data_IF_475651035674
#
_entry.id   IF_475651035674
#
_cell.length_a   1.000
_cell.length_b   1.000
_cell.length_c   1.000
_cell.angle_alpha   90.00
_cell.angle_beta   90.00
_cell.angle_gamma   90.00
#
_symmetry.space_group_name_H-M   'P 1'
#
loop_
_entity.id
_entity.type
_entity.pdbx_description
1 polymer ?
#
# COMPACT_ATOMS: atom_id res chain seq x y z
N UNK A 1 15.57 -2.15 -32.89
CA UNK A 1 13.97 -2.81 -32.61
C UNK A 1 13.56 -1.88 -31.20
N UNK A 2 12.53 -1.30 -31.43
CA UNK A 2 12.30 -0.82 -29.49
C UNK A 2 12.17 -1.67 -28.53
N UNK A 3 12.66 -1.58 -27.54
CA UNK A 3 13.01 -2.05 -26.44
C UNK A 3 11.12 -2.67 -25.94
N UNK A 4 11.22 -3.78 -25.39
CA UNK A 4 9.42 -3.61 -24.81
C UNK A 4 9.53 -2.94 -23.81
N UNK A 5 8.35 -2.47 -23.12
CA UNK A 5 8.06 -2.20 -22.10
C UNK A 5 8.65 -2.47 -20.77
N UNK A 6 8.44 -1.95 -19.69
CA UNK A 6 9.63 -2.70 -18.82
C UNK A 6 8.33 -3.32 -17.86
N UNK A 7 8.37 -4.38 -17.44
CA UNK A 7 7.41 -5.48 -17.02
C UNK A 7 8.01 -5.19 -15.55
N UNK A 8 6.63 -5.26 -14.61
CA UNK A 8 6.85 -5.52 -13.38
C UNK A 8 7.36 -7.15 -13.03
N UNK A 9 8.35 -7.14 -12.46
CA UNK A 9 8.94 -8.36 -11.47
C UNK A 9 9.30 -8.13 -9.95
N UNK A 10 8.44 -9.00 -9.59
CA UNK A 10 7.77 -10.14 -9.82
C UNK A 10 6.58 -9.38 -10.86
N UNK A 11 5.71 -9.94 -11.24
CA UNK A 11 4.28 -9.59 -11.87
C UNK A 11 3.43 -9.36 -10.57
N UNK A 12 2.39 -8.55 -11.07
CA UNK A 12 1.16 -8.37 -10.18
C UNK A 12 0.37 -10.02 -10.17
N UNK A 13 0.37 -10.09 -8.68
CA UNK A 13 -0.79 -11.35 -8.51
C UNK A 13 -1.88 -11.45 -7.47
N UNK A 14 -3.31 -11.57 -8.29
CA UNK A 14 -4.68 -11.32 -7.91
C UNK A 14 -4.94 -11.49 -6.72
N UNK A 15 -4.64 -12.90 -6.33
CA UNK A 15 -4.33 -13.81 -5.18
C UNK A 15 -3.60 -13.33 -3.89
N UNK A 16 -2.58 -12.98 -4.42
CA UNK A 16 -1.82 -12.53 -3.32
C UNK A 16 -1.06 -10.94 -3.17
N UNK A 17 -1.59 -10.13 -3.70
CA UNK A 17 -0.91 -8.66 -3.90
C UNK A 17 -2.72 -7.87 -3.40
N UNK A 18 -2.25 -6.96 -2.44
CA UNK A 18 -3.46 -6.27 -2.54
C UNK A 18 -3.96 -5.16 -3.71
N UNK A 19 -5.02 -5.19 -4.28
CA UNK A 19 -5.26 -4.32 -5.36
C UNK A 19 -6.50 -3.42 -4.65
N UNK A 20 -6.48 -2.17 -5.55
CA UNK A 20 -7.33 -0.72 -5.29
C UNK A 20 -7.75 -0.49 -6.99
N UNK A 21 -9.46 -0.62 -6.91
CA UNK A 21 -9.36 0.10 -8.76
C UNK A 21 -9.64 -1.30 -9.55
N UNK A 22 -9.97 -1.83 -10.49
CA UNK A 22 -10.36 -2.56 -11.31
C UNK A 22 -9.24 -3.55 -11.60
N UNK A 23 -9.15 -4.64 -12.04
CA UNK A 23 -8.30 -5.75 -12.11
C UNK A 23 -7.44 -5.36 -13.22
N UNK A 24 -8.06 -4.56 -14.17
CA UNK A 24 -7.90 -5.33 -15.95
C UNK A 24 -7.73 -3.11 -16.14
N UNK A 25 -7.59 -2.74 -15.12
CA UNK A 25 -7.48 -1.03 -15.38
C UNK A 25 -6.14 -0.97 -16.49
N UNK A 26 -6.24 -0.05 -17.34
CA UNK A 26 -5.07 0.39 -18.47
C UNK A 26 -3.85 0.47 -17.95
N UNK A 27 -3.77 1.34 -16.42
CA UNK A 27 -2.60 1.59 -16.18
C UNK A 27 -2.62 0.77 -14.34
N UNK A 28 -1.03 0.71 -14.42
CA UNK A 28 -0.89 -0.29 -13.19
C UNK A 28 0.15 0.60 -12.48
N UNK A 29 -0.03 1.02 -11.20
CA UNK A 29 1.13 1.05 -10.09
C UNK A 29 1.07 0.33 -9.25
N UNK A 30 2.13 -0.05 -9.22
CA UNK A 30 2.56 -0.76 -7.73
C UNK A 30 3.85 -0.09 -7.19
N UNK A 31 3.59 -0.05 -5.90
CA UNK A 31 3.83 0.42 -4.71
C UNK A 31 4.94 -0.20 -3.87
N UNK A 32 5.98 -0.46 -3.34
CA UNK A 32 6.52 -1.30 -2.26
C UNK A 32 6.71 -0.13 -1.38
N UNK A 33 6.09 -0.21 -0.57
CA UNK A 33 5.91 0.79 0.63
C UNK A 33 6.15 0.36 2.46
N UNK A 34 6.11 1.65 2.93
CA UNK A 34 6.48 1.57 4.68
C UNK A 34 5.81 2.46 4.88
N UNK A 35 5.06 1.70 6.03
CA UNK A 35 4.21 2.58 6.49
C UNK A 35 4.30 3.61 7.79
N UNK A 36 5.78 3.62 8.08
CA UNK A 36 6.68 4.61 8.92
C UNK A 36 7.28 5.54 7.97
N UNK A 37 7.01 5.14 6.85
CA UNK A 37 8.23 6.25 5.74
C UNK A 37 7.36 7.69 5.51
N UNK A 38 7.41 8.52 6.04
CA UNK A 38 7.08 9.95 5.58
C UNK A 38 7.09 10.10 3.83
N UNK A 39 7.85 9.71 3.01
CA UNK A 39 8.21 9.87 0.99
C UNK A 39 6.89 8.53 1.02
N UNK A 40 6.80 7.33 1.84
CA UNK A 40 5.85 6.78 0.76
C UNK A 40 4.26 7.34 1.58
N UNK A 41 4.14 8.49 2.70
CA UNK A 41 2.82 8.64 3.37
C UNK A 41 2.44 10.05 2.24
N UNK A 42 3.90 10.71 1.96
CA UNK A 42 3.94 12.00 0.58
C UNK A 42 2.99 11.27 -0.41
N UNK A 43 3.58 9.71 -0.99
CA UNK A 43 3.52 9.26 -2.51
C UNK A 43 2.04 8.65 -1.90
N UNK A 44 1.62 7.98 -1.15
CA UNK A 44 0.56 7.70 -1.03
C UNK A 44 -0.87 8.76 -1.11
N UNK A 45 -0.68 9.82 -1.03
CA UNK A 45 -1.81 10.72 -0.80
C UNK A 45 -1.60 11.26 -2.78
N UNK A 46 -0.23 11.38 -3.29
CA UNK A 46 -0.73 11.56 -4.65
C UNK A 46 -0.97 10.59 -5.58
N UNK A 47 -0.74 9.31 -4.69
CA UNK A 47 -1.43 7.57 -6.07
C UNK A 47 -2.94 8.51 -5.11
N UNK A 48 -3.12 8.57 -4.44
CA UNK A 48 -5.00 8.94 -3.81
C UNK A 48 -5.57 9.86 -5.02
N UNK A 49 -5.23 10.91 -4.96
CA UNK A 49 -5.07 11.69 -6.10
C UNK A 49 -5.22 11.64 -7.79
N UNK A 50 -4.19 10.61 -7.71
CA UNK A 50 -4.10 10.33 -9.49
C UNK A 50 -5.44 9.46 -9.58
N UNK A 51 -5.64 8.28 -8.49
CA UNK A 51 -6.37 7.05 -8.27
C UNK A 51 -7.85 7.69 -8.74
N UNK A 52 -8.17 8.87 -7.89
CA UNK A 52 -9.75 9.42 -7.57
C UNK A 52 -10.00 10.20 -8.58
N UNK A 53 -9.28 11.09 -8.77
CA UNK A 53 -9.58 12.26 -9.46
C UNK A 53 -9.11 12.65 -10.79
N UNK A 54 -7.86 12.05 -11.36
CA UNK A 54 -7.16 11.67 -12.70
C UNK A 54 -7.83 10.82 -13.73
N UNK A 55 -7.14 9.58 -12.79
CA UNK A 55 -7.61 8.19 -13.52
C UNK A 55 -8.60 7.45 -13.40
N UNK A 56 -9.85 8.27 -12.64
CA UNK A 56 -10.97 7.20 -12.13
C UNK A 56 -11.54 5.97 -13.16
N UNK A 57 -11.54 4.61 -12.35
CA UNK A 57 -11.94 3.69 -13.31
C UNK A 57 -10.82 3.29 -14.06
N UNK A 58 -9.38 3.73 -13.93
CA UNK A 58 -8.60 3.51 -15.22
C UNK A 58 -6.62 3.54 -14.28
N UNK A 59 -6.85 3.59 -13.31
CA UNK A 59 -5.45 2.79 -12.43
C UNK A 59 -6.33 1.82 -11.59
N UNK A 60 -5.36 0.48 -11.65
CA UNK A 60 -4.92 -0.85 -10.80
C UNK A 60 -3.58 -0.33 -9.97
N UNK A 61 -4.33 0.43 -8.48
CA UNK A 61 -2.95 0.70 -7.21
C UNK A 61 -2.77 -0.51 -7.11
N UNK A 62 -1.47 -1.07 -6.71
CA UNK A 62 -0.87 -2.16 -5.45
C UNK A 62 -0.20 -1.99 -4.70
N UNK A 63 -0.01 -2.20 -3.86
CA UNK A 63 0.66 -2.35 -2.89
C UNK A 63 1.39 -3.49 -2.29
N UNK A 64 2.39 -2.96 -1.84
CA UNK A 64 3.25 -4.32 -1.62
C UNK A 64 4.39 -3.80 -0.29
N UNK A 65 4.47 -4.48 0.88
CA UNK A 65 5.32 -4.35 2.04
C UNK A 65 6.65 -4.53 1.38
N UNK A 66 7.41 -2.98 1.95
CA UNK A 66 8.51 -3.22 2.12
C UNK A 66 9.15 -2.48 3.53
N UNK A 67 9.25 -2.58 4.79
CA UNK A 67 9.66 -2.75 5.49
C UNK A 67 11.00 -2.58 5.88
N UNK A 68 11.55 -0.77 5.85
CA UNK A 68 12.59 -0.86 6.34
C UNK A 68 13.01 -0.71 7.93
N UNK A 69 13.05 -1.59 8.21
CA UNK A 69 13.62 -1.52 9.47
C UNK A 69 14.58 -0.93 10.39
N UNK A 70 15.82 -0.55 9.59
CA UNK A 70 16.67 -0.07 9.72
C UNK A 70 16.35 1.72 10.11
N UNK A 71 15.35 1.94 9.34
CA UNK A 71 15.35 3.14 9.46
C UNK A 71 13.77 3.22 10.75
N UNK A 72 13.07 2.61 10.14
CA UNK A 72 11.66 2.62 10.56
C UNK A 72 11.24 1.40 11.81
N UNK A 73 11.60 1.55 12.68
CA UNK A 73 11.81 0.29 13.56
C UNK A 73 10.50 -0.13 13.78
N UNK A 74 9.14 0.33 13.34
CA UNK A 74 7.57 -0.18 13.42
C UNK A 74 7.25 -0.49 12.10
N UNK A 75 7.61 -0.39 10.86
CA UNK A 75 7.53 -0.80 9.70
C UNK A 75 7.02 -2.22 9.65
N UNK A 76 7.65 -2.88 9.98
CA UNK A 76 7.17 -4.32 10.18
C UNK A 76 6.03 -5.05 10.93
N UNK A 77 6.07 -3.86 12.06
CA UNK A 77 4.53 -4.34 12.65
C UNK A 77 3.33 -4.35 11.84
N UNK A 78 3.58 -2.52 11.37
CA UNK A 78 2.40 -1.88 10.95
C UNK A 78 2.03 -2.64 9.94
N UNK A 79 3.57 -2.89 8.86
CA UNK A 79 2.61 -4.39 7.44
C UNK A 79 2.24 -5.57 8.09
N UNK A 80 2.29 -6.02 9.04
CA UNK A 80 1.73 -7.44 9.78
C UNK A 80 0.82 -6.58 9.85
N UNK A 81 0.04 -5.27 11.22
CA UNK A 81 -1.16 -4.67 11.07
C UNK A 81 -2.15 -4.94 10.02
N UNK A 82 -1.65 -4.65 9.01
CA UNK A 82 -2.19 -4.44 7.42
C UNK A 82 -3.24 -6.13 7.35
N UNK A 83 -2.04 -6.90 7.03
CA UNK A 83 -1.74 -7.89 6.64
C UNK A 83 -3.12 -8.92 7.43
N UNK A 84 -2.85 -8.69 8.86
CA UNK A 84 -3.82 -9.06 9.82
C UNK A 84 -5.36 -8.52 9.95
N UNK A 85 -5.16 -7.34 9.14
CA UNK A 85 -6.73 -6.63 8.44
C UNK A 85 -7.08 -7.20 7.26
N UNK A 86 -6.54 -7.54 6.34
CA UNK A 86 -6.54 -8.28 4.88
C UNK A 86 -7.11 -9.78 5.25
N UNK A 87 -6.89 -9.97 6.44
CA UNK A 87 -7.54 -11.60 6.82
C UNK A 87 -8.98 -11.55 7.35
N UNK A 88 -9.53 -10.51 7.35
CA UNK A 88 -10.66 -9.72 7.72
C UNK A 88 -11.40 -8.83 6.61
N UNK A 89 -10.39 -8.31 5.38
CA UNK A 89 -11.40 -7.94 4.32
C UNK A 89 -11.13 -6.00 4.31
N UNK A 90 -10.22 -5.89 5.44
CA UNK A 90 -10.35 -4.81 5.84
C UNK A 90 -8.78 -4.12 5.35
N UNK A 91 -8.05 -4.68 4.54
CA UNK A 91 -6.78 -4.44 4.10
C UNK A 91 -6.46 -2.99 3.85
N UNK A 92 -7.74 -1.83 2.69
CA UNK A 92 -7.49 -0.60 2.75
C UNK A 92 -7.93 0.60 3.41
N UNK A 93 -8.89 -0.21 4.62
CA UNK A 93 -9.34 0.58 6.18
C UNK A 93 -7.88 0.96 6.48
N UNK A 94 -7.01 -0.31 7.08
CA UNK A 94 -5.71 -0.08 7.82
C UNK A 94 -4.73 0.61 6.98
N UNK A 95 -4.95 0.11 5.30
CA UNK A 95 -4.05 1.17 5.09
C UNK A 95 -3.83 2.35 5.20
N UNK A 96 -4.95 3.09 5.04
CA UNK A 96 -5.48 4.59 5.20
C UNK A 96 -5.00 4.96 6.53
N UNK A 97 -5.61 4.04 7.80
CA UNK A 97 -5.58 4.45 8.97
C UNK A 97 -3.91 4.56 9.24
N UNK A 98 -3.18 3.47 9.26
CA UNK A 98 -1.56 3.53 9.43
C UNK A 98 -1.06 4.37 8.22
N UNK A 99 -1.39 5.40 7.25
CA UNK A 99 -0.75 6.38 6.84
C UNK A 99 -0.87 7.61 7.49
N UNK A 100 -1.96 7.56 8.00
CA UNK A 100 -2.83 8.91 8.83
C UNK A 100 -2.10 9.19 10.38
N UNK A 101 -1.78 7.88 10.88
CA UNK A 101 -0.86 7.67 12.16
C UNK A 101 0.56 7.51 12.41
N UNK A 102 1.42 7.59 11.60
CA UNK A 102 2.29 7.12 10.91
C UNK A 102 3.42 7.26 12.04
N UNK A 103 2.93 8.17 13.40
CA UNK A 103 3.68 8.61 14.85
C UNK A 103 3.41 7.47 15.89
N UNK A 104 1.98 6.89 15.75
CA UNK A 104 1.31 6.14 16.62
C UNK A 104 1.22 4.43 16.06
N UNK A 105 2.34 3.73 15.51
CA UNK A 105 2.93 2.20 14.86
C UNK A 105 3.01 1.47 15.89
N UNK A 106 3.68 1.69 17.02
CA UNK A 106 3.79 0.93 18.61
C UNK A 106 2.44 -0.22 18.36
N UNK A 107 2.74 -1.44 19.02
CA UNK A 107 1.90 -2.36 19.06
C UNK A 107 0.44 -2.03 19.72
N UNK A 108 0.86 -1.34 20.93
CA UNK A 108 -0.49 -0.80 21.63
C UNK A 108 -1.26 0.26 21.08
N UNK A 109 -0.92 1.38 20.34
CA UNK A 109 -1.42 2.19 19.00
C UNK A 109 -2.29 1.33 18.11
N UNK A 110 -1.71 -0.09 17.58
CA UNK A 110 -1.92 -0.44 16.20
C UNK A 110 -3.40 -1.28 17.21
N UNK A 111 -3.22 -2.08 18.03
CA UNK A 111 -4.19 -2.55 18.68
C UNK A 111 -5.27 -1.93 19.08
N UNK A 112 -5.29 -0.46 19.57
CA UNK A 112 -6.77 0.29 19.57
C UNK A 112 -7.07 0.84 18.39
N UNK A 113 -6.09 0.76 16.92
CA UNK A 113 -7.00 1.20 15.94
C UNK A 113 -7.33 -0.30 15.29
N UNK A 114 -7.38 -1.28 15.89
CA UNK A 114 -7.93 -2.46 14.94
C UNK A 114 -9.26 -2.32 15.12
N UNK A 115 -9.78 -1.69 16.15
CA UNK A 115 -11.54 -1.83 16.55
C UNK A 115 -12.55 -1.81 15.77
#
# INVERSE_FOLDING_TARGET
MPTPPPRLQPPVDTVRDHISGPVDARVTLLEYGDYQCAYCRRAHAGIMELRDERLPGQLRYVFRHFPNERLHPQAQLAAEAAEAAAAQDRFWDMHEHLFAHQDALDRDSLVQGAR
#
